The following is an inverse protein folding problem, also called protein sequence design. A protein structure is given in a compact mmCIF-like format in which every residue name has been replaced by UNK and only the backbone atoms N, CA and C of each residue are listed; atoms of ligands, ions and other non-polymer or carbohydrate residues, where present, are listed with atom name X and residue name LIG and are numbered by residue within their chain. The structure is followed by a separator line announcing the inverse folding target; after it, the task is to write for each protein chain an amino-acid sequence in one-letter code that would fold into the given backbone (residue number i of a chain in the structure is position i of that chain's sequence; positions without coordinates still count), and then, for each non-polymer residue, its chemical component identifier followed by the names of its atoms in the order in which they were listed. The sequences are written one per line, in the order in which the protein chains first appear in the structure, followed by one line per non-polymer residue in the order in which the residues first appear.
data_IF_904133924646
#
_entry.id   IF_904133924646
#
_cell.length_a   1.000
_cell.length_b   1.000
_cell.length_c   1.000
_cell.angle_alpha   90.00
_cell.angle_beta   90.00
_cell.angle_gamma   90.00
#
_symmetry.space_group_name_H-M   'P 1'
#
loop_
_entity.id
_entity.type
_entity.pdbx_description
1 polymer ?
#
# COMPACT_ATOMS: atom_id res chain seq x y z
N UNK A 1 15.63 34.28 14.52
CA UNK A 1 15.24 35.63 12.98
C UNK A 1 16.21 35.09 11.87
N UNK A 2 17.23 34.70 11.41
CA UNK A 2 17.72 34.29 10.21
C UNK A 2 17.34 33.05 9.29
N UNK A 3 17.02 31.99 10.78
CA UNK A 3 16.75 30.48 10.92
C UNK A 3 15.26 30.55 10.26
N UNK A 4 14.33 31.40 11.37
CA UNK A 4 12.77 31.43 11.04
C UNK A 4 12.13 31.85 9.66
N UNK A 5 13.34 32.66 9.35
CA UNK A 5 13.41 33.28 7.96
C UNK A 5 13.08 32.61 6.68
N UNK A 6 14.25 31.90 7.01
CA UNK A 6 14.57 30.25 6.32
C UNK A 6 13.73 28.77 6.34
N UNK A 7 13.25 28.26 7.58
CA UNK A 7 12.20 28.00 7.70
C UNK A 7 10.93 28.02 6.86
N UNK A 8 10.47 29.52 7.22
CA UNK A 8 9.29 30.11 6.56
C UNK A 8 9.91 30.25 4.76
N UNK A 9 10.29 30.36 4.12
CA UNK A 9 11.25 30.39 3.07
C UNK A 9 11.24 28.78 2.28
N UNK A 10 11.36 27.57 3.34
CA UNK A 10 11.18 26.46 2.94
C UNK A 10 9.75 25.74 2.68
N UNK A 11 9.26 26.32 3.64
CA UNK A 11 7.75 25.69 3.80
C UNK A 11 6.74 26.79 2.45
N UNK A 12 7.58 27.84 2.02
CA UNK A 12 6.52 28.79 0.65
C UNK A 12 7.47 27.74 -0.19
N UNK A 13 8.31 26.95 -0.17
CA UNK A 13 9.01 26.26 -1.63
C UNK A 13 8.18 24.95 -1.72
N UNK A 14 8.21 24.71 -0.75
CA UNK A 14 7.02 23.20 -0.52
C UNK A 14 5.71 23.43 -0.89
N UNK A 15 4.95 24.35 -0.13
CA UNK A 15 3.68 24.85 -1.16
C UNK A 15 3.67 24.96 -2.19
N UNK A 16 4.66 25.82 -3.32
CA UNK A 16 4.60 26.12 -4.19
C UNK A 16 4.87 25.14 -5.48
N UNK A 17 5.84 23.81 -4.52
CA UNK A 17 6.20 22.92 -5.41
C UNK A 17 4.47 21.86 -5.73
N UNK A 18 4.03 21.80 -4.53
CA UNK A 18 2.92 20.95 -4.44
C UNK A 18 1.70 21.83 -5.45
N UNK A 19 1.31 22.90 -5.42
CA UNK A 19 0.78 23.91 -6.36
C UNK A 19 1.19 23.21 -7.41
N UNK A 20 2.49 23.27 -8.18
CA UNK A 20 2.77 22.79 -9.15
C UNK A 20 2.84 21.98 -9.85
N UNK A 21 3.02 20.90 -8.74
CA UNK A 21 2.79 19.33 -8.87
C UNK A 21 1.02 19.34 -9.27
N UNK A 22 -0.32 20.21 -8.40
CA UNK A 22 -1.44 19.90 -8.27
C UNK A 22 -1.92 20.29 -10.19
N UNK A 23 -0.78 21.60 -10.70
CA UNK A 23 -1.52 22.01 -11.85
C UNK A 23 -0.99 21.29 -12.90
N UNK A 24 0.35 20.83 -12.67
CA UNK A 24 0.99 19.87 -14.21
C UNK A 24 0.22 19.12 -13.94
N UNK A 25 -0.48 18.23 -13.16
CA UNK A 25 -0.91 16.68 -12.74
C UNK A 25 -2.72 17.51 -13.65
N UNK A 26 -3.32 18.59 -13.79
CA UNK A 26 -4.82 18.85 -14.50
C UNK A 26 -5.45 18.83 -12.64
N UNK A 27 -5.23 18.92 -11.41
CA UNK A 27 -5.80 18.55 -10.40
C UNK A 27 -6.62 19.63 -10.15
N UNK A 28 -7.75 19.63 -10.50
CA UNK A 28 -8.50 21.05 -10.35
C UNK A 28 -9.16 21.02 -8.77
N UNK A 29 -9.23 21.98 -7.89
CA UNK A 29 -9.89 21.98 -7.06
C UNK A 29 -11.26 21.68 -6.84
N UNK A 30 -11.43 20.32 -6.34
CA UNK A 30 -13.28 19.97 -6.80
C UNK A 30 -14.01 20.76 -5.79
N UNK A 31 -15.51 21.16 -6.38
CA UNK A 31 -16.35 22.25 -5.33
C UNK A 31 -16.34 21.59 -4.36
N UNK A 32 -16.14 22.21 -3.33
CA UNK A 32 -15.69 22.04 -2.16
C UNK A 32 -17.25 21.00 -1.15
N UNK A 33 -17.30 20.12 -1.80
CA UNK A 33 -18.34 19.04 -1.03
C UNK A 33 -17.61 18.88 0.60
N UNK A 34 -16.20 18.67 1.29
CA UNK A 34 -15.84 19.05 2.30
C UNK A 34 -14.49 19.96 3.01
N UNK A 35 -15.32 21.10 2.70
CA UNK A 35 -14.30 21.90 3.16
C UNK A 35 -13.61 21.88 4.53
N UNK A 36 -14.50 21.42 5.62
CA UNK A 36 -14.18 21.46 6.86
C UNK A 36 -14.79 19.90 7.48
N UNK A 37 -13.56 19.21 8.52
CA UNK A 37 -14.36 18.58 9.06
C UNK A 37 -13.60 17.55 10.41
N UNK A 38 -14.28 16.70 10.88
CA UNK A 38 -13.89 16.59 12.83
C UNK A 38 -13.78 15.32 12.89
N UNK A 39 -12.68 14.47 13.33
CA UNK A 39 -12.26 13.16 13.57
C UNK A 39 -13.52 13.06 14.64
N UNK A 40 -14.33 11.55 14.38
CA UNK A 40 -14.91 11.77 16.27
C UNK A 40 -14.73 10.05 16.22
N UNK A 41 -13.73 9.60 17.21
CA UNK A 41 -14.05 8.34 17.75
C UNK A 41 -14.89 7.39 18.85
N UNK A 42 -15.51 7.12 17.83
CA UNK A 42 -16.71 6.43 19.06
C UNK A 42 -16.04 4.83 19.28
N UNK A 43 -15.62 5.02 20.48
CA UNK A 43 -14.96 3.57 20.87
C UNK A 43 -16.15 2.47 21.06
N UNK A 44 -15.92 1.30 20.60
CA UNK A 44 -16.96 0.34 20.55
C UNK A 44 -17.43 0.12 22.10
N UNK A 45 -16.27 0.29 22.98
CA UNK A 45 -16.98 0.20 24.78
C UNK A 45 -17.31 1.66 25.05
N UNK A 46 -17.65 2.66 24.32
CA UNK A 46 -17.80 3.74 24.81
C UNK A 46 -19.50 3.87 24.13
N UNK A 47 -20.19 2.59 23.71
CA UNK A 47 -20.71 2.38 23.20
C UNK A 47 -21.98 1.75 24.55
N UNK A 48 -21.34 0.59 24.97
CA UNK A 48 -21.54 -0.61 26.11
C UNK A 48 -21.44 0.31 27.45
N UNK A 49 -20.56 1.28 27.58
CA UNK A 49 -20.89 2.59 28.70
C UNK A 49 -21.91 3.75 28.81
N UNK A 50 -22.54 3.78 27.35
CA UNK A 50 -23.13 5.11 27.51
C UNK A 50 -22.70 6.59 27.49
N UNK A 51 -21.67 6.83 27.33
CA UNK A 51 -21.01 8.27 27.67
C UNK A 51 -20.27 8.47 27.04
N UNK A 52 -20.57 8.48 25.48
CA UNK A 52 -20.76 9.34 24.89
C UNK A 52 -21.31 10.68 24.82
N UNK A 53 -21.24 11.61 25.45
CA UNK A 53 -22.10 12.89 25.66
C UNK A 53 -22.84 13.71 24.63
N UNK A 54 -23.96 13.42 24.00
CA UNK A 54 -24.80 13.74 23.18
C UNK A 54 -24.66 15.46 22.49
N UNK A 55 -23.93 15.94 23.36
CA UNK A 55 -23.45 17.43 23.84
C UNK A 55 -22.21 17.56 23.08
N UNK A 56 -21.12 16.82 22.61
CA UNK A 56 -20.17 16.78 21.53
C UNK A 56 -20.97 16.79 19.87
N UNK A 57 -21.92 15.70 19.73
CA UNK A 57 -22.50 15.74 18.02
C UNK A 57 -23.23 17.25 18.49
N UNK A 58 -24.18 17.43 19.30
CA UNK A 58 -24.87 18.48 18.86
C UNK A 58 -23.88 20.38 18.71
N UNK A 59 -22.78 20.00 19.19
CA UNK A 59 -22.09 20.97 18.85
C UNK A 59 -21.26 20.96 17.70
N UNK A 60 -21.11 19.70 17.00
CA UNK A 60 -20.36 19.37 15.51
C UNK A 60 -21.82 19.63 14.23
N UNK A 61 -22.89 19.34 15.02
CA UNK A 61 -24.33 19.89 14.26
C UNK A 61 -24.18 21.12 14.07
N UNK A 62 -23.91 22.11 15.28
CA UNK A 62 -24.29 23.08 15.68
C UNK A 62 -23.34 23.98 14.43
N UNK A 63 -21.48 23.10 14.53
CA UNK A 63 -20.15 23.61 13.45
C UNK A 63 -20.89 23.85 12.71
N UNK A 64 -21.69 22.61 11.42
CA UNK A 64 -21.92 22.17 10.31
C UNK A 64 -21.20 21.95 9.36
N UNK A 65 -20.19 21.44 10.04
CA UNK A 65 -18.77 20.36 9.30
C UNK A 65 -18.90 19.02 9.28
N UNK A 66 -18.00 18.74 8.38
CA UNK A 66 -18.44 17.03 8.30
C UNK A 66 -17.75 16.41 9.03
N UNK A 67 -17.86 14.67 9.10
CA UNK A 67 -17.28 14.07 9.77
C UNK A 67 -16.63 13.05 9.66
N UNK A 68 -15.76 12.58 10.35
CA UNK A 68 -15.25 10.90 9.83
C UNK A 68 -15.67 10.42 11.32
N UNK A 69 -16.69 9.45 11.05
CA UNK A 69 -17.37 8.52 12.26
C UNK A 69 -16.80 7.20 11.73
N UNK A 70 -16.21 6.68 13.33
CA UNK A 70 -16.21 5.74 13.50
C UNK A 70 -17.15 4.69 13.86
N UNK A 71 -17.10 3.44 13.64
CA UNK A 71 -18.53 2.46 13.88
C UNK A 71 -19.78 3.22 13.39
N UNK A 72 -19.97 3.48 12.12
CA UNK A 72 -21.57 3.46 11.58
C UNK A 72 -22.27 2.05 11.52
N UNK A 73 -23.19 2.37 12.04
CA UNK A 73 -23.94 0.90 12.30
C UNK A 73 -25.75 1.32 11.94
N UNK A 74 -26.69 0.91 11.59
CA UNK A 74 -27.72 1.19 11.68
C UNK A 74 -28.32 1.34 12.82
N UNK A 75 -27.86 1.06 14.09
CA UNK A 75 -28.51 1.53 15.50
C UNK A 75 -28.27 2.91 15.63
N UNK A 76 -27.40 3.31 15.17
CA UNK A 76 -26.44 4.88 15.40
C UNK A 76 -27.14 5.75 13.91
N UNK A 77 -27.24 5.36 13.11
CA UNK A 77 -27.86 6.04 11.74
C UNK A 77 -29.04 7.08 12.35
N UNK A 78 -30.16 6.98 13.18
CA UNK A 78 -30.85 8.84 13.50
C UNK A 78 -29.74 9.68 13.88
N UNK A 79 -29.00 9.46 14.82
CA UNK A 79 -27.60 10.24 15.43
C UNK A 79 -26.65 10.97 14.17
N UNK A 80 -26.95 9.39 13.26
CA UNK A 80 -25.30 10.21 12.72
C UNK A 80 -26.02 11.06 11.18
N UNK A 81 -27.32 10.82 10.91
CA UNK A 81 -28.29 12.06 9.88
C UNK A 81 -28.08 13.38 10.35
N UNK A 82 -27.25 13.82 11.51
CA UNK A 82 -27.33 15.24 11.72
C UNK A 82 -25.83 15.67 10.64
N UNK A 83 -25.34 15.19 10.45
CA UNK A 83 -23.91 15.74 9.64
C UNK A 83 -24.11 15.93 8.42
N UNK A 84 -23.83 16.84 7.68
CA UNK A 84 -24.18 17.74 6.38
C UNK A 84 -23.44 16.29 5.59
N UNK A 85 -22.34 15.89 5.70
CA UNK A 85 -21.51 14.90 4.89
C UNK A 85 -20.65 14.20 6.25
N UNK A 86 -20.71 12.48 5.80
CA UNK A 86 -20.46 11.60 6.45
C UNK A 86 -19.41 10.85 5.86
N UNK A 87 -17.73 10.62 6.47
CA UNK A 87 -17.00 9.75 5.94
C UNK A 87 -17.45 8.59 6.66
N UNK A 88 -17.66 7.52 6.46
CA UNK A 88 -17.64 6.14 7.53
C UNK A 88 -16.63 5.14 7.61
N UNK A 89 -15.98 5.41 8.37
CA UNK A 89 -14.96 4.23 9.38
C UNK A 89 -14.91 3.21 10.10
N UNK A 90 -15.00 1.86 9.41
CA UNK A 90 -15.90 0.90 9.81
C UNK A 90 -14.44 -0.24 9.46
N UNK A 91 -13.24 -0.32 10.57
CA UNK A 91 -12.68 -1.15 10.62
C UNK A 91 -11.91 -2.21 11.82
N UNK A 92 -13.01 -2.50 12.35
CA UNK A 92 -13.07 -2.97 13.95
C UNK A 92 -13.11 -4.34 14.04
N UNK A 93 -13.87 -4.75 12.80
CA UNK A 93 -14.41 -6.57 12.45
C UNK A 93 -13.82 -6.78 11.33
N UNK A 94 -13.23 -7.93 10.90
CA UNK A 94 -13.36 -8.90 9.68
C UNK A 94 -14.19 -8.53 9.24
N UNK A 95 -15.50 -8.17 9.61
CA UNK A 95 -16.72 -8.32 8.74
C UNK A 95 -17.10 -7.21 8.24
N UNK A 96 -16.24 -6.10 8.63
CA UNK A 96 -16.40 -4.71 8.04
C UNK A 96 -15.45 -4.85 6.36
N UNK A 97 -16.43 -5.43 5.65
CA UNK A 97 -15.33 -5.89 4.44
C UNK A 97 -15.11 -4.93 3.62
N UNK A 98 -15.65 -3.68 3.44
CA UNK A 98 -14.78 -2.47 3.25
C UNK A 98 -13.38 -2.00 3.68
N UNK A 99 -13.25 -1.75 4.90
CA UNK A 99 -12.11 -1.34 5.23
C UNK A 99 -11.28 -2.34 5.66
N UNK A 100 -11.67 -4.07 5.64
CA UNK A 100 -10.77 -5.38 5.59
C UNK A 100 -10.12 -5.52 4.55
N UNK A 101 -10.96 -5.20 2.90
CA UNK A 101 -9.86 -5.49 1.79
C UNK A 101 -9.59 -4.40 1.59
N UNK A 102 -9.67 -3.10 1.94
CA UNK A 102 -9.14 -1.84 1.62
C UNK A 102 -7.40 -1.99 1.96
N UNK A 103 -7.76 -2.83 3.36
CA UNK A 103 -6.54 -2.96 4.05
C UNK A 103 -4.98 -4.01 4.08
N UNK A 104 -5.54 -5.12 3.45
CA UNK A 104 -5.08 -6.02 2.09
C UNK A 104 -3.59 -5.26 1.97
N UNK A 105 -3.01 -6.33 1.69
CA UNK A 105 -1.68 -6.24 1.01
C UNK A 105 -1.46 -6.94 -0.24
N UNK A 106 -1.19 -6.75 -1.89
CA UNK A 106 -1.22 -7.14 -3.02
C UNK A 106 -0.74 -6.31 -3.55
N UNK A 107 0.31 -7.27 -4.34
CA UNK A 107 1.35 -6.32 -5.81
C UNK A 107 1.50 -6.88 -6.62
N UNK A 108 2.18 -6.77 -8.01
CA UNK A 108 2.31 -7.54 -9.27
C UNK A 108 3.11 -6.77 -9.84
N UNK A 109 3.84 -7.29 -10.10
CA UNK A 109 5.36 -6.63 -10.30
C UNK A 109 5.29 -7.13 -12.21
N UNK A 110 5.28 -6.65 -13.21
CA UNK A 110 5.39 -7.49 -14.68
C UNK A 110 6.77 -7.45 -14.66
N UNK A 111 7.70 -8.63 -14.55
CA UNK A 111 8.91 -8.86 -15.45
C UNK A 111 9.65 -7.59 -16.76
N UNK A 112 8.61 -7.74 -17.30
CA UNK A 112 9.00 -6.89 -18.66
C UNK A 112 8.80 -5.17 -18.13
N UNK A 113 8.41 -5.23 -16.76
CA UNK A 113 8.59 -3.46 -16.40
C UNK A 113 10.08 -3.28 -16.38
N UNK A 114 10.28 -2.30 -16.68
CA UNK A 114 12.01 -2.35 -16.31
C UNK A 114 12.28 -0.46 -16.18
N UNK A 115 12.70 -0.10 -14.71
CA UNK A 115 13.64 0.61 -14.63
C UNK A 115 14.93 0.38 -14.48
N UNK A 116 15.78 1.31 -14.75
CA UNK A 116 17.15 1.74 -14.79
C UNK A 116 17.85 1.08 -13.69
N UNK A 117 18.48 0.23 -13.57
CA UNK A 117 19.28 -0.82 -12.49
C UNK A 117 19.85 -0.02 -11.53
N UNK A 118 20.20 1.18 -11.66
CA UNK A 118 20.52 2.22 -10.84
C UNK A 118 19.48 3.04 -10.06
N UNK A 119 18.97 2.93 -10.09
CA UNK A 119 17.38 3.63 -9.83
C UNK A 119 17.21 3.21 -8.37
N UNK A 120 17.44 3.97 -7.26
CA UNK A 120 17.11 4.33 -6.37
C UNK A 120 15.19 4.02 -5.83
N UNK A 121 14.52 4.24 -6.79
CA UNK A 121 12.86 3.75 -6.52
C UNK A 121 12.49 2.65 -6.12
N UNK A 122 11.48 2.31 -6.37
CA UNK A 122 11.05 1.29 -6.31
C UNK A 122 10.31 0.69 -7.70
N UNK A 123 11.08 -0.61 -8.22
CA UNK A 123 10.63 -0.83 -9.35
C UNK A 123 11.60 -2.26 -9.99
N UNK A 124 10.90 -2.81 -10.74
CA UNK A 124 11.81 -4.15 -11.22
C UNK A 124 13.11 -3.85 -12.28
N UNK A 125 14.11 -4.56 -11.78
CA UNK A 125 15.48 -3.99 -12.50
C UNK A 125 15.95 -4.81 -13.08
N UNK A 126 16.93 -5.01 -14.06
CA UNK A 126 17.61 -5.67 -14.75
C UNK A 126 19.36 -5.67 -15.01
N UNK A 127 19.82 -6.63 -14.38
CA UNK A 127 21.79 -6.78 -14.33
C UNK A 127 21.50 -7.21 -16.03
N UNK A 128 21.09 -8.21 -16.50
CA UNK A 128 21.02 -8.98 -17.58
C UNK A 128 19.98 -9.69 -18.45
N UNK A 129 20.03 -10.43 -19.36
CA UNK A 129 18.78 -10.94 -20.16
C UNK A 129 18.50 -9.83 -21.48
N UNK A 130 17.19 -9.74 -21.72
CA UNK A 130 16.52 -9.44 -22.58
C UNK A 130 14.53 -9.43 -22.52
N UNK A 131 13.99 -8.22 -22.71
CA UNK A 131 13.05 -7.99 -22.87
C UNK A 131 12.23 -8.99 -23.82
N UNK A 132 11.19 -9.27 -23.45
CA UNK A 132 9.99 -9.95 -24.28
C UNK A 132 8.68 -9.30 -24.65
N UNK A 133 7.42 -9.71 -24.85
CA UNK A 133 6.31 -9.45 -25.01
C UNK A 133 5.71 -9.63 -23.46
N UNK A 134 5.42 -10.27 -23.05
CA UNK A 134 5.10 -11.20 -21.85
C UNK A 134 5.99 -11.53 -20.90
N UNK A 135 7.35 -11.51 -20.81
CA UNK A 135 8.60 -11.66 -20.13
C UNK A 135 9.68 -11.02 -20.09
N UNK A 136 10.49 -11.48 -19.15
CA UNK A 136 12.06 -11.20 -19.40
C UNK A 136 12.85 -12.37 -19.03
N UNK A 137 13.75 -12.75 -20.47
CA UNK A 137 14.98 -13.88 -20.21
C UNK A 137 16.51 -13.64 -19.88
N UNK A 138 16.49 -14.75 -19.93
CA UNK A 138 17.88 -14.49 -19.04
C UNK A 138 19.06 -14.57 -20.52
N UNK A 139 18.40 -15.07 -21.73
CA UNK A 139 19.47 -15.09 -22.53
C UNK A 139 20.23 -16.74 -22.45
N UNK A 140 21.08 -16.95 -22.82
CA UNK A 140 22.02 -18.03 -23.08
C UNK A 140 23.87 -17.71 -23.20
N UNK A 141 24.35 -16.40 -21.93
CA UNK A 141 25.64 -15.92 -21.97
C UNK A 141 26.51 -16.21 -21.26
N UNK A 142 27.38 -17.30 -20.80
CA UNK A 142 28.08 -17.52 -19.97
C UNK A 142 28.38 -16.75 -19.03
N UNK A 143 29.15 -15.24 -19.30
CA UNK A 143 29.66 -14.61 -18.74
C UNK A 143 28.67 -14.11 -17.93
N UNK A 144 26.72 -14.70 -18.00
CA UNK A 144 25.86 -13.71 -16.89
C UNK A 144 25.73 -14.71 -15.88
N UNK A 145 26.21 -15.84 -15.54
CA UNK A 145 25.84 -16.62 -14.71
C UNK A 145 26.40 -15.70 -13.28
N UNK A 146 25.44 -15.96 -12.42
CA UNK A 146 24.88 -15.73 -10.84
C UNK A 146 24.90 -14.21 -10.77
N UNK A 147 24.21 -13.93 -12.03
CA UNK A 147 24.10 -12.05 -11.77
C UNK A 147 22.56 -12.12 -11.96
N UNK A 148 22.16 -10.92 -11.29
CA UNK A 148 20.74 -10.39 -11.22
C UNK A 148 20.22 -10.32 -12.46
N UNK A 149 19.07 -11.68 -13.05
CA UNK A 149 17.87 -11.63 -13.89
C UNK A 149 17.02 -10.33 -13.44
N UNK A 150 16.39 -10.60 -12.48
CA UNK A 150 15.46 -9.65 -12.06
C UNK A 150 15.76 -9.19 -10.61
N UNK A 151 15.94 -7.99 -10.21
CA UNK A 151 16.27 -7.87 -8.91
C UNK A 151 14.99 -6.08 -8.30
N UNK A 152 14.59 -5.99 -7.65
CA UNK A 152 13.58 -5.00 -6.84
C UNK A 152 12.29 -6.01 -6.49
N UNK A 153 11.43 -4.80 -6.24
CA UNK A 153 11.31 -3.54 -6.26
C UNK A 153 12.02 -2.83 -5.38
N UNK A 154 12.60 -3.36 -3.76
CA UNK A 154 12.97 -2.24 -2.86
C UNK A 154 12.39 -1.59 -2.74
N UNK A 155 11.16 -1.67 -1.38
CA UNK A 155 10.22 -1.35 -0.98
C UNK A 155 9.69 -1.43 0.47
N UNK A 156 9.32 -0.47 1.21
CA UNK A 156 9.00 -1.06 2.59
C UNK A 156 7.38 -1.59 2.94
N UNK A 157 7.74 -2.88 3.75
CA UNK A 157 6.53 -2.95 3.89
C UNK A 157 6.19 -3.29 5.14
N UNK A 158 4.82 -3.31 5.69
CA UNK A 158 4.34 -3.24 7.07
C UNK A 158 4.60 -5.19 7.86
N UNK A 159 4.75 -4.64 8.59
CA UNK A 159 5.24 -5.95 9.85
C UNK A 159 3.86 -6.55 10.35
N UNK A 160 2.70 -5.47 10.68
CA UNK A 160 1.39 -6.35 11.18
C UNK A 160 0.30 -5.65 10.44
N UNK A 161 -0.75 -5.58 10.03
CA UNK A 161 -1.96 -4.76 9.94
C UNK A 161 -2.50 -3.27 10.77
N UNK A 162 -3.16 -2.49 10.01
CA UNK A 162 -3.32 -1.44 10.79
C UNK A 162 -4.90 -1.61 10.80
N UNK A 163 -5.31 -2.35 11.09
CA UNK A 163 -6.87 -2.69 11.75
C UNK A 163 -6.70 -3.06 13.11
N UNK A 164 -7.66 -2.74 13.75
CA UNK A 164 -7.76 -2.37 14.79
C UNK A 164 -7.61 -3.34 16.10
N UNK A 165 -8.55 -4.72 15.27
CA UNK A 165 -8.55 -6.29 15.91
C UNK A 165 -7.29 -7.28 15.52
N UNK A 166 -6.27 -6.54 14.64
CA UNK A 166 -5.43 -7.59 14.61
C UNK A 166 -3.56 -6.93 14.30
N UNK A 167 -3.39 -7.34 15.46
CA UNK A 167 -1.99 -7.21 15.90
C UNK A 167 -1.13 -8.16 15.97
N UNK A 168 -1.40 -9.44 14.18
CA UNK A 168 -0.54 -10.99 14.11
C UNK A 168 0.32 -9.85 13.06
N UNK A 169 1.56 -10.44 13.24
CA UNK A 169 3.08 -10.48 12.28
C UNK A 169 2.04 -10.87 10.71
N UNK A 170 2.32 -9.96 9.91
CA UNK A 170 1.69 -10.61 8.48
C UNK A 170 2.79 -11.78 7.95
N UNK A 171 2.15 -12.60 7.65
CA UNK A 171 2.94 -13.42 6.79
C UNK A 171 2.79 -13.27 4.71
N UNK A 172 3.64 -12.59 4.37
CA UNK A 172 3.39 -12.66 3.23
C UNK A 172 4.09 -13.78 2.27
N UNK A 173 3.28 -13.81 0.96
CA UNK A 173 3.91 -14.95 0.18
C UNK A 173 4.55 -13.84 -1.07
N UNK A 174 4.98 -14.77 -2.14
CA UNK A 174 5.49 -14.17 -3.12
C UNK A 174 5.58 -15.17 -3.67
N UNK A 175 5.21 -15.23 -5.08
CA UNK A 175 4.97 -15.78 -5.94
C UNK A 175 5.47 -15.55 -7.24
N UNK A 176 6.47 -16.45 -7.58
CA UNK A 176 7.54 -15.93 -9.45
C UNK A 176 6.71 -17.27 -10.28
N UNK A 177 6.56 -16.40 -11.03
CA UNK A 177 5.59 -16.97 -12.39
C UNK A 177 7.23 -17.34 -13.25
N UNK A 178 7.28 -18.72 -13.69
CA UNK A 178 8.71 -18.84 -14.53
C UNK A 178 8.57 -19.92 -15.46
N UNK A 179 9.62 -20.02 -16.36
CA UNK A 179 9.46 -21.37 -17.13
C UNK A 179 11.23 -21.47 -18.03
N UNK A 180 11.60 -22.39 -19.04
CA UNK A 180 12.83 -22.50 -19.08
C UNK A 180 12.64 -23.35 -20.43
N UNK A 181 13.77 -22.61 -21.37
CA UNK A 181 14.44 -22.83 -22.44
C UNK A 181 14.23 -24.67 -22.62
N UNK A 182 13.02 -25.56 -23.19
CA UNK A 182 12.56 -26.38 -23.28
C UNK A 182 12.64 -27.24 -22.34
N UNK A 183 11.77 -28.99 -22.16
CA UNK A 183 11.94 -29.95 -21.02
C UNK A 183 13.30 -30.66 -20.80
N UNK A 184 13.30 -30.73 -19.86
CA UNK A 184 14.33 -31.70 -19.44
C UNK A 184 14.32 -32.16 -18.10
N UNK A 185 14.75 -33.53 -17.63
CA UNK A 185 14.95 -34.13 -16.77
C UNK A 185 16.17 -34.62 -16.14
N UNK A 186 17.16 -32.96 -16.50
CA UNK A 186 18.69 -32.87 -15.76
C UNK A 186 18.03 -32.01 -14.51
N UNK A 187 19.22 -32.86 -13.47
CA UNK A 187 19.25 -31.92 -12.50
C UNK A 187 20.33 -30.87 -12.07
N UNK A 188 20.31 -30.22 -12.92
CA UNK A 188 21.13 -28.68 -12.73
C UNK A 188 20.54 -27.77 -12.23
N UNK A 189 21.35 -27.11 -11.54
CA UNK A 189 20.34 -25.62 -11.14
C UNK A 189 20.95 -25.11 -12.50
N UNK A 190 19.59 -23.80 -11.99
CA UNK A 190 18.78 -22.96 -13.43
C UNK A 190 18.86 -21.54 -12.91
N UNK A 191 18.41 -21.54 -11.74
CA UNK A 191 17.98 -19.80 -11.14
C UNK A 191 17.83 -20.09 -9.42
N UNK A 192 18.37 -19.29 -8.33
CA UNK A 192 17.93 -18.96 -7.37
C UNK A 192 17.08 -17.92 -7.15
N UNK A 193 16.36 -18.24 -6.45
CA UNK A 193 14.94 -16.99 -5.98
C UNK A 193 15.36 -16.79 -4.59
N UNK A 194 15.42 -15.93 -4.18
CA UNK A 194 15.46 -14.58 -3.47
C UNK A 194 14.87 -13.90 -2.29
N UNK A 195 14.15 -13.62 -1.22
CA UNK A 195 13.48 -12.46 -0.92
C UNK A 195 14.70 -12.09 0.45
N UNK A 196 15.00 -10.99 0.42
CA UNK A 196 16.00 -10.15 1.31
C UNK A 196 15.52 -8.68 1.51
N UNK A 197 15.58 -8.25 2.62
CA UNK A 197 15.40 -7.10 3.26
C UNK A 197 16.27 -6.60 3.89
N UNK A 198 16.67 -5.68 3.37
CA UNK A 198 17.61 -4.21 3.65
C UNK A 198 17.17 -3.21 4.82
N UNK A 199 18.02 -2.78 5.97
CA UNK A 199 18.02 -2.17 6.64
C UNK A 199 18.73 -0.76 6.51
N UNK A 200 17.82 0.20 6.73
CA UNK A 200 18.91 1.54 6.85
C UNK A 200 20.08 1.70 7.19
N UNK A 201 20.25 1.04 8.17
CA UNK A 201 22.00 1.08 8.28
C UNK A 201 22.73 -0.05 7.54
N UNK A 202 22.09 -0.51 6.59
CA UNK A 202 22.95 -1.19 5.21
C UNK A 202 22.79 -2.71 5.83
N UNK A 203 22.56 -3.27 7.10
CA UNK A 203 22.66 -4.91 7.55
C UNK A 203 21.30 -4.85 6.80
N UNK A 204 21.81 -6.39 5.63
CA UNK A 204 20.67 -7.30 5.05
C UNK A 204 20.18 -8.66 5.79
N UNK A 205 19.07 -8.84 5.72
CA UNK A 205 18.76 -10.36 6.02
C UNK A 205 18.25 -11.15 4.78
N UNK A 206 18.49 -12.26 4.48
CA UNK A 206 17.48 -13.34 3.91
C UNK A 206 16.31 -14.15 4.48
N UNK A 207 15.56 -13.56 3.60
CA UNK A 207 14.12 -14.18 4.57
C UNK A 207 13.78 -15.11 3.79
N UNK A 208 14.13 -15.20 2.80
CA UNK A 208 13.86 -16.73 2.00
C UNK A 208 15.00 -17.16 0.81
N UNK A 209 14.94 -18.19 0.61
CA UNK A 209 16.27 -18.36 -0.81
C UNK A 209 15.72 -19.62 -0.96
N UNK A 210 16.34 -20.03 -2.33
CA UNK A 210 15.99 -21.28 -3.20
C UNK A 210 16.51 -21.30 -4.30
N UNK A 211 17.24 -22.79 -4.54
CA UNK A 211 18.11 -23.13 -6.11
C UNK A 211 16.71 -24.13 -6.48
N UNK A 212 16.34 -23.68 -8.18
CA UNK A 212 15.65 -24.24 -8.99
C UNK A 212 16.73 -24.82 -9.57
N UNK A 213 16.15 -26.19 -10.03
CA UNK A 213 16.74 -26.94 -10.99
C UNK A 213 16.33 -27.13 -12.17
N UNK A 214 16.41 -28.00 -13.16
CA UNK A 214 15.80 -27.85 -14.35
C UNK A 214 14.82 -28.97 -14.17
N UNK A 215 15.02 -29.90 -13.89
CA UNK A 215 13.92 -30.84 -13.41
C UNK A 215 12.62 -30.98 -12.91
N UNK A 216 12.93 -29.28 -12.22
CA UNK A 216 11.75 -28.93 -11.21
C UNK A 216 11.17 -27.77 -12.47
N UNK A 217 11.71 -27.08 -13.40
CA UNK A 217 10.95 -26.44 -14.22
C UNK A 217 10.44 -26.43 -15.16
N UNK A 218 9.58 -26.54 -16.11
CA UNK A 218 8.75 -26.73 -17.00
C UNK A 218 9.11 -25.54 -18.33
N UNK A 219 9.02 -25.95 -19.42
CA UNK A 219 8.81 -24.92 -20.85
C UNK A 219 7.45 -24.71 -20.79
N UNK A 220 6.54 -24.78 -19.51
CA UNK A 220 5.63 -24.25 -19.56
C UNK A 220 5.36 -23.12 -17.87
N UNK A 221 5.06 -22.25 -17.97
CA UNK A 221 4.83 -21.07 -17.10
C UNK A 221 4.16 -22.05 -15.61
N UNK A 222 4.98 -22.17 -14.30
CA UNK A 222 4.71 -22.64 -13.50
C UNK A 222 5.02 -21.56 -12.23
N UNK A 223 4.52 -21.45 -11.23
CA UNK A 223 4.41 -20.85 -9.90
C UNK A 223 4.92 -21.39 -9.34
N UNK A 224 5.98 -21.12 -8.66
CA UNK A 224 6.57 -21.12 -7.33
C UNK A 224 6.32 -20.04 -6.06
N UNK A 225 5.94 -20.35 -5.20
CA UNK A 225 5.35 -19.37 -3.97
C UNK A 225 6.14 -19.79 -2.69
N UNK A 226 6.57 -18.88 -2.20
CA UNK A 226 7.16 -19.01 -0.79
C UNK A 226 6.49 -18.22 0.38
N UNK A 227 6.29 -18.37 1.41
CA UNK A 227 5.85 -17.84 2.47
C UNK A 227 7.46 -16.75 2.86
N UNK A 228 7.22 -15.48 3.53
CA UNK A 228 8.23 -15.27 4.57
C UNK A 228 7.36 -14.32 5.36
N UNK A 229 8.37 -13.83 6.48
CA UNK A 229 7.66 -12.80 7.64
C UNK A 229 9.01 -11.90 7.57
N UNK A 230 8.67 -10.32 7.69
CA UNK A 230 9.25 -9.45 8.31
C UNK A 230 9.50 -9.72 9.63
N UNK A 231 11.45 -9.70 9.77
CA UNK A 231 11.86 -10.22 11.31
C UNK A 231 11.73 -8.76 12.15
N UNK A 232 11.88 -8.79 13.20
CA UNK A 232 11.25 -7.63 14.24
C UNK A 232 12.59 -6.93 14.23
N UNK A 233 13.60 -7.52 13.60
CA UNK A 233 15.62 -7.32 14.21
C UNK A 233 16.19 -7.48 12.86
N UNK A 234 16.64 -6.72 12.28
CA UNK A 234 18.04 -6.82 11.51
C UNK A 234 19.51 -6.43 11.71
N UNK A 235 20.85 -7.39 12.56
CA UNK A 235 21.37 -7.18 13.00
C UNK A 235 20.88 -6.34 14.83
N UNK A 236 21.02 -4.84 14.97
CA UNK A 236 21.17 -4.25 16.08
C UNK A 236 19.56 -3.01 15.73
N UNK A 237 19.15 -3.29 14.42
CA UNK A 237 18.11 -2.20 13.96
C UNK A 237 17.08 -3.15 13.94
N UNK A 238 16.24 -2.37 14.91
CA UNK A 238 14.90 -2.74 15.41
C UNK A 238 13.55 -2.23 14.77
N UNK A 239 13.08 -2.67 13.99
CA UNK A 239 11.79 -2.64 13.12
C UNK A 239 10.94 -2.23 14.18
N UNK A 240 9.91 -0.58 13.81
CA UNK A 240 8.71 -0.38 14.61
C UNK A 240 7.80 -1.62 14.22
N UNK A 241 6.56 -1.60 15.08
CA UNK A 241 5.50 -2.84 15.29
C UNK A 241 4.37 -2.25 14.30
N UNK A 242 3.85 -1.59 14.49
CA UNK A 242 3.21 -0.92 13.42
C UNK A 242 3.68 0.90 13.20
N UNK A 243 3.61 1.08 11.95
CA UNK A 243 3.98 2.92 12.43
C UNK A 243 2.83 3.41 13.06
N UNK A 244 2.89 3.80 14.07
CA UNK A 244 2.53 5.51 14.56
C UNK A 244 3.32 6.30 13.97
N UNK A 245 2.25 7.56 14.49
CA UNK A 245 2.72 8.99 13.22
C UNK A 245 3.93 9.03 13.29
N UNK A 246 4.80 9.38 11.74
CA UNK A 246 6.26 10.06 11.84
C UNK A 246 6.71 10.97 13.24
N UNK A 247 5.73 11.32 13.93
CA UNK A 247 5.62 12.93 15.05
C UNK A 247 6.29 12.45 16.39
N UNK A 248 6.45 10.86 16.43
CA UNK A 248 6.77 9.63 17.91
C UNK A 248 7.94 9.14 17.64
N UNK A 249 8.10 8.03 16.82
CA UNK A 249 8.76 6.78 17.28
C UNK A 249 10.12 6.98 16.27
N UNK A 250 10.72 7.91 16.13
CA UNK A 250 12.09 7.69 15.56
C UNK A 250 12.81 7.11 14.91
N UNK A 251 11.98 7.29 13.68
CA UNK A 251 12.68 6.79 12.24
C UNK A 251 14.16 7.48 12.43
N UNK A 252 15.22 6.88 12.02
CA UNK A 252 16.26 7.75 11.52
C UNK A 252 15.76 8.80 10.63
N UNK A 253 16.06 9.67 10.70
CA UNK A 253 16.10 10.84 9.57
C UNK A 253 16.57 10.47 8.41
N UNK A 254 15.87 9.99 7.57
CA UNK A 254 16.87 9.97 5.83
C UNK A 254 17.93 9.79 5.69
N UNK A 255 18.08 8.89 6.06
CA UNK A 255 20.15 8.18 5.90
C UNK A 255 20.28 8.35 4.65
N UNK A 256 20.02 9.38 4.05
CA UNK A 256 20.18 10.25 2.62
C UNK A 256 21.94 9.40 2.07
N UNK A 257 22.61 9.03 2.98
CA UNK A 257 24.48 8.47 3.11
C UNK A 257 24.58 6.95 2.76
N UNK A 258 23.22 6.23 3.01
CA UNK A 258 23.07 4.89 2.31
C UNK A 258 22.41 4.99 0.83
N UNK A 259 23.25 4.31 -0.04
CA UNK A 259 22.63 4.16 -1.69
C UNK A 259 21.42 3.79 -1.86
N UNK A 260 20.41 4.72 -1.09
CA UNK A 260 19.14 4.17 -2.45
C UNK A 260 18.56 2.97 -2.38
N UNK A 261 19.10 1.67 -1.07
CA UNK A 261 18.22 0.80 -1.25
C UNK A 261 17.85 -0.18 0.84
N UNK A 262 16.61 0.38 0.72
CA UNK A 262 15.49 0.18 2.19
C UNK A 262 14.62 -1.07 1.46
N UNK A 263 14.31 -1.88 2.82
CA UNK A 263 12.89 -2.56 2.20
C UNK A 263 13.28 -4.27 1.43
N UNK A 264 11.93 -4.57 1.11
CA UNK A 264 11.86 -5.89 0.58
C UNK A 264 12.27 -5.55 -1.00
N UNK A 265 13.46 -6.95 -1.33
CA UNK A 265 13.84 -6.98 -2.78
C UNK A 265 13.31 -8.54 -2.59
N UNK A 266 12.81 -9.16 -4.19
CA UNK A 266 12.75 -10.11 -4.90
C UNK A 266 13.88 -10.59 -6.04
N UNK A 267 14.09 -11.10 -6.06
CA UNK A 267 15.52 -11.46 -6.70
C UNK A 267 15.49 -12.89 -7.38
N UNK A 268 15.62 -12.74 -8.87
CA UNK A 268 15.92 -13.72 -9.55
C UNK A 268 17.28 -13.86 -10.37
N UNK A 269 18.42 -14.70 -9.47
CA UNK A 269 19.42 -14.89 -10.14
C UNK A 269 19.38 -16.04 -11.40
N UNK A 270 20.22 -16.04 -12.12
CA UNK A 270 20.54 -17.18 -13.30
C UNK A 270 21.41 -18.05 -12.94
N UNK A 271 21.74 -18.44 -12.85
CA UNK A 271 22.47 -19.92 -12.69
C UNK A 271 23.19 -20.19 -13.84
N UNK A 272 22.85 -20.27 -15.29
CA UNK A 272 23.01 -20.58 -16.03
C UNK A 272 22.47 -21.98 -16.85
N UNK A 273 23.00 -23.10 -17.47
CA UNK A 273 22.47 -24.51 -17.81
C UNK A 273 21.21 -24.51 -18.62
N UNK A 274 20.20 -23.62 -18.65
CA UNK A 274 18.84 -23.24 -19.47
C UNK A 274 18.95 -21.71 -19.45
N UNK A 275 17.93 -21.15 -20.62
CA UNK A 275 17.74 -20.07 -20.68
C UNK A 275 16.87 -19.91 -19.46
N UNK A 276 16.34 -19.21 -19.08
CA UNK A 276 15.11 -18.99 -17.59
C UNK A 276 14.19 -17.96 -18.26
N UNK A 277 12.66 -17.58 -18.12
CA UNK A 277 11.88 -16.43 -18.85
C UNK A 277 11.02 -16.69 -17.48
N UNK A 278 11.03 -14.85 -16.68
CA UNK A 278 10.31 -14.39 -15.82
C UNK A 278 8.82 -13.83 -16.59
N UNK A 279 7.63 -14.20 -15.88
CA UNK A 279 6.33 -13.72 -16.48
C UNK A 279 6.37 -12.34 -15.44
N UNK A 280 6.08 -12.54 -14.00
CA UNK A 280 5.72 -11.76 -12.99
C UNK A 280 6.41 -12.15 -11.61
N UNK A 281 6.66 -11.19 -10.85
CA UNK A 281 6.28 -11.27 -9.21
C UNK A 281 5.24 -11.20 -9.02
N UNK A 282 4.79 -11.73 -8.38
CA UNK A 282 3.46 -11.33 -7.59
C UNK A 282 3.62 -11.55 -6.23
N UNK A 283 3.00 -10.13 -5.08
CA UNK A 283 3.46 -10.45 -3.40
C UNK A 283 1.82 -9.96 -3.06
N UNK A 284 1.88 -11.02 -1.78
CA UNK A 284 0.65 -10.72 -1.00
C UNK A 284 0.60 -11.30 0.43
N UNK A 285 -0.02 -10.69 1.19
CA UNK A 285 -0.19 -11.01 2.66
C UNK A 285 -1.36 -12.74 2.60
N UNK A 286 -1.32 -13.68 3.35
CA UNK A 286 -1.77 -14.70 3.45
C UNK A 286 -2.89 -14.86 4.44
N UNK A 287 -3.75 -13.57 4.72
CA UNK A 287 -5.22 -13.38 5.27
C UNK A 287 -6.07 -12.46 4.44
N UNK A 288 -6.13 -11.29 4.00
CA UNK A 288 -6.59 -10.42 3.05
C UNK A 288 -6.05 -10.66 1.23
N UNK A 289 -4.73 -10.42 1.22
CA UNK A 289 -4.18 -10.04 0.27
C UNK A 289 -4.43 -11.18 -0.60
N UNK A 290 -4.37 -12.52 -0.52
CA UNK A 290 -4.72 -13.65 -1.50
C UNK A 290 -6.30 -13.37 -2.09
N UNK A 291 -6.54 -12.63 -1.46
CA UNK A 291 -8.20 -13.16 -2.04
C UNK A 291 -8.76 -11.60 -3.14
N UNK A 292 -7.13 -10.83 -2.98
CA UNK A 292 -7.68 -9.64 -3.78
C UNK A 292 -6.78 -9.81 -5.08
N UNK A 293 -6.60 -11.28 -5.04
CA UNK A 293 -5.63 -11.91 -6.70
C UNK A 293 -7.18 -12.33 -7.51
N UNK A 294 -6.63 -11.85 -8.99
CA UNK A 294 -7.23 -11.77 -9.78
C UNK A 294 -8.51 -13.06 -10.24
N UNK A 295 -8.17 -13.96 -10.13
CA UNK A 295 -8.71 -15.47 -9.84
C UNK A 295 -9.97 -15.59 -8.49
N UNK A 296 -9.62 -14.60 -7.42
CA UNK A 296 -10.63 -14.40 -6.63
C UNK A 296 -11.55 -13.45 -5.94
N UNK A 297 -11.35 -12.48 -7.10
CA UNK A 297 -12.44 -11.25 -6.87
C UNK A 297 -13.73 -10.89 -7.13
N UNK A 298 -14.38 -11.89 -7.69
CA UNK A 298 -15.85 -12.22 -7.39
C UNK A 298 -16.38 -11.94 -6.42
N UNK A 299 -15.09 -12.81 -5.40
CA UNK A 299 -16.18 -13.40 -3.96
C UNK A 299 -15.93 -11.63 -3.46
N UNK A 300 -14.55 -10.84 -3.49
CA UNK A 300 -14.30 -9.74 -2.78
C UNK A 300 -15.68 -8.70 -3.17
N UNK A 301 -15.79 -8.53 -4.48
CA UNK A 301 -16.89 -7.48 -5.16
C UNK A 301 -18.33 -8.49 -4.31
N UNK A 302 -18.26 -9.47 -4.22
CA UNK A 302 -19.92 -10.22 -4.13
C UNK A 302 -20.14 -9.35 -2.28
N UNK A 303 -19.08 -9.63 -1.45
CA UNK A 303 -18.77 -8.91 -0.16
C UNK A 303 -18.86 -7.68 0.28
N UNK A 304 -17.93 -6.98 -0.69
CA UNK A 304 -17.81 -5.07 -0.43
C UNK A 304 -19.22 -4.91 -0.98
N UNK A 305 -19.93 -5.77 -1.84
CA UNK A 305 -21.45 -4.57 -2.52
C UNK A 305 -22.29 -5.41 -1.51
N UNK A 306 -22.37 -6.52 -0.90
CA UNK A 306 -23.18 -6.72 0.13
C UNK A 306 -23.10 -5.78 1.25
N UNK A 307 -21.77 -5.47 1.67
CA UNK A 307 -22.17 -4.64 3.03
C UNK A 307 -22.31 -3.26 3.01
N UNK A 308 -21.81 -2.67 1.25
CA UNK A 308 -22.33 -1.19 1.38
C UNK A 308 -23.87 -1.36 0.92
N UNK A 309 -24.65 -2.17 0.70
CA UNK A 309 -25.87 -2.43 0.32
C UNK A 309 -26.61 -2.43 1.84
N UNK A 310 -26.10 -2.48 2.57
CA UNK A 310 -26.62 -2.24 4.57
C UNK A 310 -27.01 -0.48 4.42
N UNK A 311 -25.97 0.05 3.60
CA UNK A 311 -25.74 1.71 4.02
C UNK A 311 -26.83 2.20 2.81
N UNK A 312 -27.84 1.92 2.12
CA UNK A 312 -28.01 2.65 1.12
C UNK A 312 -28.58 3.83 0.87
N UNK A 313 -28.30 4.57 0.17
CA UNK A 313 -28.20 5.92 0.11
C UNK A 313 -29.57 6.34 0.36
N UNK A 314 -30.33 5.75 0.25
CA UNK A 314 -32.29 6.51 0.84
C UNK A 314 -32.22 6.45 1.91
N UNK A 315 -31.58 5.72 2.49
CA UNK A 315 -31.45 6.03 4.57
C UNK A 315 -30.08 6.48 4.99
N UNK A 316 -28.94 6.59 4.02
CA UNK A 316 -27.61 7.29 4.79
C UNK A 316 -27.52 8.12 3.28
N UNK A 317 -28.54 9.24 3.28
CA UNK A 317 -27.95 10.64 2.32
C UNK A 317 -26.77 11.33 2.69
N UNK A 318 -26.09 10.84 3.66
CA UNK A 318 -25.36 12.02 4.26
C UNK A 318 -23.84 11.38 4.30
N UNK A 319 -23.88 10.21 3.55
CA UNK A 319 -22.56 9.52 4.06
C UNK A 319 -21.84 9.50 2.78
N UNK A 320 -21.03 9.99 2.53
CA UNK A 320 -20.19 10.44 0.71
C UNK A 320 -19.12 9.56 0.71
N UNK A 321 -18.63 9.05 1.62
CA UNK A 321 -17.57 8.20 1.53
C UNK A 321 -17.27 7.20 2.64
N UNK A 322 -16.25 5.80 2.17
CA UNK A 322 -15.72 5.43 3.08
C UNK A 322 -14.34 5.53 3.34
N UNK A 323 -13.76 5.64 4.76
CA UNK A 323 -12.56 5.84 4.62
C UNK A 323 -11.97 4.71 4.84
N UNK A 324 -11.23 4.12 4.24
CA UNK A 324 -10.44 3.17 2.93
C UNK A 324 -9.39 2.40 4.13
N UNK A 325 -8.10 3.74 4.24
CA UNK A 325 -7.05 3.55 4.53
C UNK A 325 -6.75 4.47 4.95
N UNK A 326 -5.92 4.95 6.33
CA UNK A 326 -4.95 5.88 6.63
C UNK A 326 -3.80 5.85 6.49
N UNK A 327 -3.62 6.82 5.10
CA UNK A 327 -2.09 6.91 4.49
C UNK A 327 -1.67 5.66 4.42
N UNK A 328 -1.78 5.40 2.76
CA UNK A 328 -1.23 4.29 2.34
C UNK A 328 0.25 4.26 2.97
N UNK A 329 0.87 3.23 3.65
CA UNK A 329 2.23 2.98 4.25
C UNK A 329 2.94 2.40 3.17
N UNK A 330 2.26 1.37 2.29
CA UNK A 330 2.91 0.56 1.07
C UNK A 330 2.71 -0.04 0.17
N UNK A 331 3.32 0.45 -1.06
CA UNK A 331 2.80 -0.12 -2.32
C UNK A 331 2.18 -0.93 -2.47
N UNK A 332 2.16 -2.47 -1.49
CA UNK A 332 1.00 -3.26 -1.88
C UNK A 332 -0.29 -3.18 -1.23
N UNK A 333 -0.56 -1.83 -0.27
CA UNK A 333 -1.84 -1.25 -0.27
C UNK A 333 -2.50 -0.30 -1.26
N UNK A 334 -1.66 -0.17 -2.47
CA UNK A 334 -2.48 0.73 -3.46
C UNK A 334 -3.40 -0.34 -4.48
N UNK A 335 -3.16 -1.32 -4.77
CA UNK A 335 -3.64 -2.45 -5.45
C UNK A 335 -5.22 -2.88 -4.89
N UNK A 336 -4.92 -3.07 -3.83
CA UNK A 336 -6.06 -3.57 -2.53
C UNK A 336 -6.99 -2.31 -2.32
N UNK A 337 -6.37 -1.23 -2.44
CA UNK A 337 -7.82 0.09 -2.35
C UNK A 337 -8.04 0.13 -3.60
N UNK A 338 -7.60 0.82 -4.70
CA UNK A 338 -8.22 0.68 -6.09
C UNK A 338 -9.30 -0.62 -6.40
N UNK A 339 -8.95 -1.76 -5.98
CA UNK A 339 -10.18 -3.05 -6.13
C UNK A 339 -11.13 -2.16 -5.33
N UNK A 340 -10.91 -2.34 -4.40
CA UNK A 340 -12.29 -2.36 -3.36
C UNK A 340 -12.77 -0.80 -4.01
N UNK A 341 -11.97 0.28 -3.91
CA UNK A 341 -12.74 1.98 -4.73
C UNK A 341 -13.52 1.19 -6.26
N UNK A 342 -13.19 0.72 -6.71
CA UNK A 342 -13.46 0.20 -8.06
C UNK A 342 -15.01 -0.54 -7.95
N UNK A 343 -15.24 -1.29 -7.15
CA UNK A 343 -16.25 -2.19 -6.78
C UNK A 343 -17.52 -1.24 -6.46
N UNK A 344 -16.87 -0.19 -5.33
CA UNK A 344 -17.84 0.47 -5.06
C UNK A 344 -18.51 1.68 -5.87
N UNK A 345 -17.27 1.81 -6.80
CA UNK A 345 -18.22 2.84 -7.99
C UNK A 345 -18.93 2.85 -8.45
N UNK A 346 -18.20 1.22 -9.51
CA UNK A 346 -19.25 0.30 -10.47
C UNK A 346 -20.65 0.23 -10.06
N UNK A 347 -21.08 -0.13 -8.48
CA UNK A 347 -21.72 -0.10 -8.01
C UNK A 347 -22.79 1.12 -7.42
N UNK A 348 -22.50 2.07 -8.02
CA UNK A 348 -23.30 3.30 -7.19
C UNK A 348 -23.01 3.53 -5.84
N UNK A 349 -22.36 2.92 -4.74
CA UNK A 349 -21.94 3.17 -3.39
C UNK A 349 -20.99 4.35 -3.51
N UNK A 350 -21.09 4.49 -2.04
CA UNK A 350 -20.00 6.30 -1.53
C UNK A 350 -18.88 5.11 -2.23
N UNK A 351 -17.41 5.68 -2.70
CA UNK A 351 -16.32 5.62 -3.05
C UNK A 351 -15.16 5.30 -1.44
N UNK A 352 -14.32 5.07 -1.58
CA UNK A 352 -13.40 5.24 -0.89
C UNK A 352 -12.84 6.79 -0.81
N UNK A 353 -12.07 6.89 0.58
CA UNK A 353 -11.32 7.87 1.09
C UNK A 353 -10.06 7.80 1.43
N UNK A 354 -8.76 8.71 1.73
CA UNK A 354 -7.82 8.14 2.57
C UNK A 354 -7.30 9.74 2.32
N UNK A 355 -6.37 10.03 3.73
CA UNK A 355 -5.54 10.99 4.31
C UNK A 355 -4.31 10.58 4.15
N UNK A 356 -3.74 12.00 4.23
CA UNK A 356 -2.35 12.29 4.25
C UNK A 356 -2.32 13.41 5.05
N UNK A 357 -1.18 13.11 6.08
CA UNK A 357 -0.67 13.98 7.35
C UNK A 357 0.19 14.85 6.45
N UNK A 358 -0.01 16.35 6.79
CA UNK A 358 0.69 17.35 6.23
C UNK A 358 2.51 17.52 6.77
N UNK A 359 2.46 17.09 8.02
CA UNK A 359 4.51 17.27 8.34
C UNK A 359 4.91 15.99 8.77
N UNK A 360 4.15 14.94 7.49
CA UNK A 360 4.97 14.17 6.23
C UNK A 360 5.25 14.48 5.38
N UNK A 361 6.67 14.44 5.47
CA UNK A 361 7.32 15.01 4.24
C UNK A 361 7.16 14.03 2.99
N UNK A 362 6.36 13.32 2.87
CA UNK A 362 5.45 12.70 1.77
C UNK A 362 6.31 11.69 1.03
N UNK A 363 7.39 11.77 1.49
CA UNK A 363 8.72 10.85 0.81
C UNK A 363 8.60 9.51 1.78
N UNK A 364 8.76 8.35 0.65
CA UNK A 364 9.17 7.06 1.33
C UNK A 364 9.71 6.55 -0.11
N UNK A 365 10.64 4.90 -0.04
CA UNK A 365 11.73 4.64 -0.98
C UNK A 365 11.78 5.39 -1.99
N UNK A 366 12.53 6.80 -1.42
CA UNK A 366 12.87 8.11 -2.12
C UNK A 366 12.13 8.44 -3.38
N UNK A 367 10.85 8.11 -3.59
CA UNK A 367 10.09 8.52 -3.96
C UNK A 367 8.72 9.67 -3.33
N UNK A 368 7.96 10.92 -3.71
CA UNK A 368 6.69 11.03 -2.77
C UNK A 368 5.67 9.87 -3.14
N UNK A 369 5.15 9.89 -1.94
CA UNK A 369 4.62 8.20 -2.26
C UNK A 369 3.17 9.05 -2.60
N UNK A 370 2.25 10.60 -1.97
CA UNK A 370 1.03 10.71 -3.05
C UNK A 370 0.30 10.80 -4.10
N UNK A 371 2.53 11.08 -4.36
CA UNK A 371 2.25 11.64 -6.27
C UNK A 371 2.27 9.94 -6.59
N UNK A 372 3.08 9.05 -6.45
CA UNK A 372 3.35 7.73 -6.62
C UNK A 372 1.38 6.89 -6.93
N UNK A 373 0.86 7.39 -5.41
CA UNK A 373 -0.71 6.82 -4.82
C UNK A 373 -1.44 7.35 -6.02
N UNK A 374 -1.38 8.65 -6.53
CA UNK A 374 -2.51 9.63 -7.19
C UNK A 374 -2.46 8.98 -8.75
N UNK A 375 -1.21 9.07 -8.85
CA UNK A 375 -0.57 8.59 -10.38
C UNK A 375 -1.30 6.83 -10.46
N UNK A 376 -0.87 6.38 -9.80
CA UNK A 376 -1.58 4.95 -9.64
C UNK A 376 -2.40 4.70 -9.60
N UNK A 377 -3.42 4.89 -8.45
CA UNK A 377 -4.63 4.87 -8.31
C UNK A 377 -5.82 5.85 -8.68
N UNK A 378 -5.46 6.56 -8.98
CA UNK A 378 -5.99 7.65 -9.47
C UNK A 378 -7.40 7.63 -8.30
N UNK A 379 -7.65 7.90 -7.23
CA UNK A 379 -8.55 8.43 -6.26
C UNK A 379 -10.06 9.08 -6.38
N UNK A 380 -11.10 8.80 -6.38
CA UNK A 380 -11.82 9.80 -7.14
C UNK A 380 -11.31 11.06 -6.03
N UNK A 381 -11.19 11.03 -4.83
CA UNK A 381 -10.84 12.16 -3.94
C UNK A 381 -9.48 11.73 -2.67
N UNK A 382 -8.68 12.69 -2.33
CA UNK A 382 -7.67 12.17 -1.09
C UNK A 382 -8.04 13.27 -0.43
N UNK A 383 -7.94 13.11 1.08
CA UNK A 383 -7.78 14.17 1.97
C UNK A 383 -6.50 14.70 2.46
N UNK A 384 -6.50 16.20 2.94
CA UNK A 384 -5.17 16.31 3.42
C UNK A 384 -5.29 16.81 5.12
N UNK A 385 -4.88 16.48 6.09
CA UNK A 385 -5.01 16.95 7.61
C UNK A 385 -4.33 18.24 7.84
N UNK A 386 -5.56 19.18 8.15
CA UNK A 386 -5.94 20.57 8.66
C UNK A 386 -6.25 21.06 7.30
N UNK A 387 -7.03 21.00 5.78
CA UNK A 387 -7.50 21.97 5.32
C UNK A 387 -8.74 22.33 6.18
N UNK A 388 -9.47 23.46 6.04
CA UNK A 388 -8.99 24.54 5.97
C UNK A 388 -8.33 25.37 7.41
N UNK A 389 -8.32 24.62 8.84
CA UNK A 389 -8.00 25.43 10.00
C UNK A 389 -6.32 25.22 10.46
N UNK A 390 -5.52 26.01 9.97
CA UNK A 390 -4.06 26.24 10.82
C UNK A 390 -4.63 27.71 11.77
N UNK A 391 -4.78 27.69 13.37
CA UNK A 391 -4.55 28.75 13.94
C UNK A 391 -3.14 28.85 14.04
N UNK A 392 -2.30 30.11 13.98
CA UNK A 392 -0.99 30.29 14.27
C UNK A 392 -0.61 30.02 15.68
#
# INVERSE_FOLDING_TARGET
MLREALERWMHYLQYAMVLTVLIIADINPQTEEFPVGVFTNLHPDDYVNHHYPAQNHNQIEAMGVNGVIQFITQDNQSTLQRYTNLIGLNAHYATDRIAYYASGYYSRWEAEDSMDYYANTPGVKHEIGYRGTDYYASGNIPSQIGKYLITGPDYFQNRQYRLFWNNDTILYKVKFRLKIAGNTTENVDVCRLQVVYYAPNGNFSVLRDTILKANILSNSYTDKIFDYKIPKTIGAYEFPIQHASPEGDGFPERDDSYNGRQGVRFNVIWLGNRELFVDFIEVYDDQIGKDLRPEFRGEVSYNCSTYAANYPQTQWPNLKYWYGLDEPQSIDNFEPYRIVDSILNVNGFPCLITTYYPEWDGVRDHEIDMKRFVEKIQPARVMYYYYPFYYY
#
